data_IF_660236195426
#
_entry.id   IF_660236195426
#
_cell.length_a   1.000
_cell.length_b   1.000
_cell.length_c   1.000
_cell.angle_alpha   90.00
_cell.angle_beta   90.00
_cell.angle_gamma   90.00
#
_symmetry.space_group_name_H-M   'P 1'
#
loop_
_entity.id
_entity.type
_entity.pdbx_description
1 polymer ?
#
# COMPACT_ATOMS: atom_id res chain seq x y z
N UNK A 1 -7.75 8.16 -24.29
CA UNK A 1 -6.69 6.89 -23.78
C UNK A 1 -6.49 5.63 -25.16
N UNK A 2 -6.93 5.23 -25.35
CA UNK A 2 -6.78 4.64 -27.19
C UNK A 2 -5.39 4.71 -27.52
N UNK A 3 -5.01 6.00 -27.34
CA UNK A 3 -3.30 6.23 -27.79
C UNK A 3 -2.37 5.64 -27.00
N UNK A 4 -2.53 5.32 -25.50
CA UNK A 4 -1.95 4.73 -24.54
C UNK A 4 -1.44 3.17 -25.14
N UNK A 5 -2.12 2.54 -25.45
CA UNK A 5 -2.12 0.75 -26.09
C UNK A 5 -0.65 0.92 -26.79
N UNK A 6 0.06 0.26 -26.72
CA UNK A 6 1.66 -0.39 -27.37
C UNK A 6 2.53 0.61 -27.14
N UNK A 7 2.54 2.10 -26.30
CA UNK A 7 3.23 2.79 -27.06
C UNK A 7 4.69 2.71 -26.32
N UNK A 8 5.02 2.30 -25.14
CA UNK A 8 6.26 2.02 -24.34
C UNK A 8 6.46 0.81 -23.40
N UNK A 9 7.61 0.27 -23.54
CA UNK A 9 7.42 -1.00 -22.54
C UNK A 9 8.23 -0.16 -21.25
N UNK A 10 8.39 0.88 -20.92
CA UNK A 10 9.12 1.65 -19.94
C UNK A 10 7.76 1.62 -19.01
N UNK A 11 7.79 1.50 -18.21
CA UNK A 11 7.03 1.05 -16.57
C UNK A 11 6.79 2.88 -16.18
N UNK A 12 7.58 3.45 -16.02
CA UNK A 12 7.88 4.94 -15.38
C UNK A 12 7.18 5.78 -16.45
N UNK A 13 7.26 6.00 -17.90
CA UNK A 13 7.08 6.55 -18.60
C UNK A 13 5.86 6.35 -19.11
N UNK A 14 5.14 5.12 -19.04
CA UNK A 14 3.84 4.53 -19.19
C UNK A 14 2.48 5.02 -18.38
N UNK A 15 3.10 5.22 -17.03
CA UNK A 15 2.60 5.53 -15.87
C UNK A 15 2.15 7.46 -16.06
N UNK A 16 3.87 7.64 -16.30
CA UNK A 16 3.22 9.22 -16.81
C UNK A 16 2.47 9.70 -17.93
N UNK A 17 2.34 8.72 -18.88
CA UNK A 17 1.45 9.14 -19.78
C UNK A 17 0.14 9.01 -19.57
N UNK A 18 -0.47 8.33 -18.84
CA UNK A 18 -1.83 7.65 -17.36
C UNK A 18 -1.90 8.85 -17.06
N UNK A 19 -1.34 9.19 -15.97
CA UNK A 19 -1.51 10.35 -15.56
C UNK A 19 -1.18 11.77 -16.16
N UNK A 20 -0.91 12.09 -16.80
CA UNK A 20 -1.41 12.89 -18.02
C UNK A 20 -2.26 13.42 -18.58
N UNK A 21 -2.96 11.88 -19.15
CA UNK A 21 -4.37 11.46 -19.65
C UNK A 21 -5.44 12.40 -18.93
N UNK A 22 -5.13 11.65 -17.24
CA UNK A 22 -6.43 12.14 -16.11
C UNK A 22 -6.06 13.50 -16.14
N UNK A 23 -4.75 13.86 -15.98
CA UNK A 23 -4.60 15.52 -15.63
C UNK A 23 -5.47 16.73 -16.65
N UNK A 24 -5.10 15.87 -17.57
CA UNK A 24 -5.78 16.73 -19.11
C UNK A 24 -7.22 16.48 -19.27
N UNK A 25 -8.04 15.51 -18.57
CA UNK A 25 -9.46 14.97 -18.57
C UNK A 25 -9.86 16.10 -17.21
N UNK A 26 -9.65 16.11 -15.87
CA UNK A 26 -9.87 16.47 -14.62
C UNK A 26 -9.92 17.89 -15.27
N UNK A 27 -8.65 18.74 -16.04
CA UNK A 27 -8.55 20.26 -16.30
C UNK A 27 -9.26 20.18 -17.70
N UNK A 28 -10.27 19.97 -18.18
CA UNK A 28 -11.43 19.93 -19.33
C UNK A 28 -12.53 19.41 -18.67
N UNK A 29 -12.67 18.27 -17.53
CA UNK A 29 -14.09 18.71 -16.72
C UNK A 29 -14.05 19.96 -16.28
N UNK A 30 -13.31 20.32 -15.49
CA UNK A 30 -12.93 21.30 -14.72
C UNK A 30 -13.58 22.79 -15.45
N UNK A 31 -13.01 23.22 -16.79
CA UNK A 31 -13.49 24.03 -17.67
C UNK A 31 -14.44 24.16 -18.17
N UNK A 32 -15.38 22.24 -18.98
CA UNK A 32 -16.53 22.45 -18.87
C UNK A 32 -17.31 22.91 -17.87
N UNK A 33 -17.19 22.45 -16.86
CA UNK A 33 -17.71 22.90 -15.20
C UNK A 33 -18.41 24.06 -15.16
N UNK A 34 -17.03 25.18 -15.16
CA UNK A 34 -17.25 26.41 -15.01
C UNK A 34 -17.74 26.95 -16.17
N UNK A 35 -18.04 26.63 -17.54
CA UNK A 35 -18.94 27.17 -18.19
C UNK A 35 -20.48 26.65 -18.20
N UNK A 36 -20.60 25.42 -17.95
CA UNK A 36 -22.07 25.30 -17.37
C UNK A 36 -22.21 25.26 -15.96
N UNK A 37 -22.01 26.58 -15.08
CA UNK A 37 -21.81 26.47 -13.88
C UNK A 37 -23.11 26.93 -13.35
N UNK A 38 -24.24 27.76 -13.75
CA UNK A 38 -25.44 27.46 -13.98
C UNK A 38 -26.24 26.49 -13.81
N UNK A 39 -25.97 25.78 -15.01
CA UNK A 39 -26.75 24.35 -14.95
C UNK A 39 -26.34 23.46 -14.00
N UNK A 40 -24.94 23.31 -13.62
CA UNK A 40 -24.91 22.24 -12.70
C UNK A 40 -25.12 22.52 -11.38
N UNK A 41 -24.88 23.55 -10.70
CA UNK A 41 -25.67 24.62 -9.39
C UNK A 41 -26.80 24.61 -9.39
N UNK A 42 -27.73 24.80 -10.53
CA UNK A 42 -29.50 25.34 -10.52
C UNK A 42 -30.43 23.94 -11.00
N UNK A 43 -29.98 23.76 -11.75
CA UNK A 43 -30.52 22.53 -12.27
C UNK A 43 -30.45 21.00 -11.88
N UNK A 44 -28.77 20.48 -11.89
CA UNK A 44 -28.86 19.39 -11.70
C UNK A 44 -28.86 19.24 -10.12
N UNK A 45 -28.29 20.27 -9.54
CA UNK A 45 -28.74 19.96 -7.84
C UNK A 45 -30.57 19.79 -7.30
N UNK A 46 -31.02 20.27 -8.14
CA UNK A 46 -32.36 20.01 -8.01
C UNK A 46 -33.11 18.63 -8.16
N UNK A 47 -32.27 17.99 -9.25
CA UNK A 47 -32.76 16.97 -10.11
C UNK A 47 -32.24 15.84 -9.35
N UNK A 48 -32.84 14.58 -8.53
CA UNK A 48 -31.62 13.71 -8.22
C UNK A 48 -31.34 12.37 -8.63
N UNK A 49 -31.94 12.12 -10.05
CA UNK A 49 -31.62 11.18 -10.80
C UNK A 49 -30.47 11.55 -11.99
N UNK A 50 -30.18 13.11 -11.69
CA UNK A 50 -29.30 13.97 -12.69
C UNK A 50 -27.68 13.70 -12.53
N UNK A 51 -26.61 13.40 -12.62
CA UNK A 51 -25.26 13.12 -12.25
C UNK A 51 -24.86 14.92 -12.44
N UNK A 52 -23.81 15.24 -11.64
CA UNK A 52 -22.88 16.40 -11.85
C UNK A 52 -22.13 16.26 -13.11
N UNK A 53 -21.63 17.51 -13.60
CA UNK A 53 -20.83 17.11 -15.01
C UNK A 53 -19.58 16.68 -14.37
N UNK A 54 -19.05 16.91 -13.31
CA UNK A 54 -18.39 15.89 -12.83
C UNK A 54 -17.59 14.67 -12.98
N UNK A 55 -19.54 14.08 -12.12
CA UNK A 55 -19.38 12.95 -11.93
C UNK A 55 -19.89 11.87 -13.48
N UNK A 56 -20.58 12.28 -14.21
CA UNK A 56 -20.68 12.11 -15.84
C UNK A 56 -19.10 12.14 -16.15
N UNK A 57 -18.38 13.21 -16.02
CA UNK A 57 -17.01 13.03 -16.10
C UNK A 57 -15.94 11.93 -15.81
N UNK A 58 -16.10 11.52 -14.62
CA UNK A 58 -15.75 10.30 -13.91
C UNK A 58 -15.99 9.05 -14.31
N UNK A 59 -17.75 8.59 -14.45
CA UNK A 59 -18.14 7.73 -15.36
C UNK A 59 -17.47 7.31 -16.39
N UNK A 60 -17.33 8.34 -17.62
CA UNK A 60 -16.70 8.75 -18.71
C UNK A 60 -15.47 7.98 -19.01
N UNK A 61 -14.85 8.78 -17.85
CA UNK A 61 -13.06 8.31 -17.75
C UNK A 61 -13.05 6.62 -17.56
N UNK A 62 -13.68 6.36 -16.62
CA UNK A 62 -13.87 5.02 -15.92
C UNK A 62 -13.86 3.88 -16.81
N UNK A 63 -15.13 4.52 -17.71
CA UNK A 63 -15.61 3.25 -18.72
C UNK A 63 -14.61 2.88 -19.67
N UNK A 64 -14.15 3.80 -20.31
CA UNK A 64 -12.83 4.05 -21.44
C UNK A 64 -11.67 3.23 -20.60
N UNK A 65 -11.23 3.55 -19.22
CA UNK A 65 -9.92 2.68 -18.86
C UNK A 65 -10.53 1.21 -18.47
N UNK A 66 -11.29 1.29 -18.27
CA UNK A 66 -11.98 -0.58 -17.63
C UNK A 66 -12.11 -1.02 -19.26
N UNK A 67 -12.74 -0.25 -20.41
CA UNK A 67 -12.61 -0.94 -21.41
C UNK A 67 -11.21 -1.34 -22.09
N UNK A 68 -10.30 -0.86 -21.57
CA UNK A 68 -9.08 -0.73 -22.19
C UNK A 68 -8.16 -1.94 -21.16
N UNK A 69 -8.27 -2.97 -21.15
CA UNK A 69 -7.96 -4.12 -19.97
C UNK A 69 -6.29 -3.79 -20.15
N UNK A 70 -5.20 -4.02 -21.65
CA UNK A 70 -4.21 -3.43 -21.35
C UNK A 70 -3.31 -2.29 -20.28
N UNK A 71 -4.71 -1.32 -20.89
CA UNK A 71 -3.80 0.17 -19.95
C UNK A 71 -3.92 -0.02 -18.61
N UNK A 72 -5.37 -0.92 -18.18
CA UNK A 72 -6.02 -1.43 -16.83
C UNK A 72 -5.10 -1.98 -16.56
N UNK A 73 -4.22 -3.07 -16.89
CA UNK A 73 -3.46 -3.94 -16.46
C UNK A 73 -2.37 -3.57 -16.27
N UNK A 74 -1.28 -2.60 -17.38
CA UNK A 74 -0.25 -2.33 -17.24
C UNK A 74 -0.25 -1.22 -16.27
N UNK A 75 -1.55 -0.15 -16.12
CA UNK A 75 -1.57 0.65 -14.54
C UNK A 75 -1.20 0.06 -13.64
N UNK A 76 -2.08 -0.81 -12.82
CA UNK A 76 -2.20 -1.38 -12.09
C UNK A 76 -0.57 -2.31 -11.53
N UNK A 77 -0.18 -2.85 -12.57
CA UNK A 77 1.06 -3.32 -12.56
C UNK A 77 2.26 -3.25 -12.08
N UNK A 78 2.17 -1.66 -12.90
CA UNK A 78 3.30 -0.25 -12.81
C UNK A 78 3.16 0.02 -11.56
N UNK A 79 1.88 0.19 -10.76
CA UNK A 79 2.19 0.78 -9.50
C UNK A 79 2.65 -0.12 -8.75
N UNK A 80 1.93 -1.42 -8.81
CA UNK A 80 2.96 -2.16 -7.93
C UNK A 80 4.43 -2.30 -7.64
N UNK A 81 4.87 -2.31 -8.99
CA UNK A 81 5.96 -2.39 -9.65
C UNK A 81 6.76 -1.42 -8.82
N UNK A 82 6.62 0.07 -8.51
CA UNK A 82 7.44 0.97 -8.29
C UNK A 82 6.99 0.89 -6.42
N UNK A 83 6.18 -0.05 -5.86
CA UNK A 83 5.99 0.21 -4.43
C UNK A 83 6.88 -1.14 -4.21
N UNK A 84 7.15 -2.07 -4.93
CA UNK A 84 8.07 -3.35 -4.31
C UNK A 84 9.67 -2.36 -4.82
N UNK A 85 9.89 -1.71 -5.76
CA UNK A 85 11.23 -1.29 -5.96
C UNK A 85 11.29 -0.03 -4.80
N UNK A 86 10.30 0.77 -4.21
CA UNK A 86 10.41 1.38 -3.05
C UNK A 86 10.80 0.65 -1.81
N UNK A 87 10.13 -0.36 -1.46
CA UNK A 87 10.43 -1.26 -0.80
C UNK A 87 12.01 -1.82 -0.38
N UNK A 88 12.59 -1.52 -1.68
CA UNK A 88 14.15 -2.14 -1.78
C UNK A 88 14.85 -1.46 -2.00
N UNK A 89 14.54 -0.24 -1.58
CA UNK A 89 14.94 1.40 -1.38
C UNK A 89 15.75 1.95 -2.57
N UNK A 90 15.10 1.61 -3.87
CA UNK A 90 14.83 2.86 -5.00
C UNK A 90 14.00 4.10 -4.96
N UNK A 91 14.55 4.97 -5.18
CA UNK A 91 14.31 6.13 -5.34
C UNK A 91 13.07 6.24 -6.40
N UNK A 92 11.98 6.58 -6.16
CA UNK A 92 10.90 5.86 -6.59
C UNK A 92 9.87 7.70 -6.79
N UNK A 93 9.24 8.15 -7.85
CA UNK A 93 7.99 9.50 -8.14
C UNK A 93 6.68 9.24 -7.30
N UNK A 94 7.02 9.58 -5.90
CA UNK A 94 5.95 9.27 -5.08
C UNK A 94 4.46 10.21 -5.54
N UNK A 95 4.98 11.52 -5.96
CA UNK A 95 3.67 12.12 -6.41
C UNK A 95 3.09 11.78 -7.60
N UNK A 96 3.80 10.55 -8.47
CA UNK A 96 3.11 9.75 -9.68
C UNK A 96 1.82 9.01 -8.98
N UNK A 97 2.62 8.28 -8.12
CA UNK A 97 2.17 6.93 -7.25
C UNK A 97 0.78 7.47 -6.97
N UNK A 98 0.77 8.76 -5.86
CA UNK A 98 -0.06 9.49 -5.16
C UNK A 98 -1.51 10.18 -6.40
N UNK A 99 -0.78 10.73 -7.58
CA UNK A 99 -1.91 11.28 -8.54
C UNK A 99 -2.72 9.59 -9.07
N UNK A 100 -2.16 8.77 -9.40
CA UNK A 100 -2.55 7.57 -10.28
C UNK A 100 -3.42 6.65 -8.75
N UNK A 101 -2.82 6.68 -7.76
CA UNK A 101 -4.04 5.97 -6.94
C UNK A 101 -5.02 6.76 -6.03
N UNK A 102 -5.01 8.29 -6.50
CA UNK A 102 -6.35 9.09 -6.15
C UNK A 102 -6.93 8.95 -7.39
N UNK A 103 -6.58 8.52 -8.95
CA UNK A 103 -7.52 8.69 -10.22
C UNK A 103 -8.33 7.24 -10.00
N UNK A 104 -7.85 6.40 -9.45
CA UNK A 104 -8.51 4.97 -8.55
C UNK A 104 -9.41 5.28 -7.85
N UNK A 105 -9.10 5.69 -6.75
CA UNK A 105 -10.00 6.21 -5.82
C UNK A 105 -11.14 6.98 -6.59
N UNK A 106 -10.99 8.01 -7.49
CA UNK A 106 -11.80 8.74 -7.71
C UNK A 106 -12.97 8.29 -8.83
N UNK A 107 -12.04 7.26 -9.23
CA UNK A 107 -12.98 6.69 -10.43
C UNK A 107 -13.40 5.13 -9.85
N UNK A 108 -13.34 4.83 -8.40
CA UNK A 108 -14.36 3.78 -7.69
C UNK A 108 -13.45 2.67 -8.12
N UNK A 109 -12.37 2.48 -8.37
CA UNK A 109 -11.74 1.45 -9.11
C UNK A 109 -10.50 0.72 -7.99
N UNK A 110 -9.86 1.65 -7.37
CA UNK A 110 -9.06 0.73 -6.38
C UNK A 110 -9.19 -0.03 -5.45
N UNK A 111 -9.92 -0.27 -4.81
CA UNK A 111 -10.09 -1.47 -4.16
C UNK A 111 -10.17 -3.27 -5.03
N UNK A 112 -11.21 -3.02 -5.94
CA UNK A 112 -11.29 -4.15 -7.00
C UNK A 112 -10.03 -4.36 -7.92
N UNK A 113 -9.32 -3.12 -8.02
CA UNK A 113 -8.20 -3.03 -9.31
C UNK A 113 -6.66 -3.73 -8.42
N UNK A 114 -7.11 -2.85 -7.34
CA UNK A 114 -5.18 -2.40 -6.94
C UNK A 114 -4.95 -3.26 -5.69
N UNK A 115 -6.48 -2.79 -4.55
CA UNK A 115 -5.95 -2.78 -3.02
C UNK A 115 -5.74 -4.73 -2.91
N UNK A 116 -6.30 -5.58 -3.27
CA UNK A 116 -6.74 -6.78 -2.91
C UNK A 116 -5.26 -7.43 -3.66
N UNK A 117 -4.51 -7.43 -4.91
CA UNK A 117 -3.22 -7.59 -4.93
C UNK A 117 -2.45 -6.84 -4.82
N UNK A 118 -2.43 -5.76 -4.29
CA UNK A 118 -1.09 -4.70 -3.57
C UNK A 118 -1.05 -5.76 -2.06
N UNK A 119 -2.00 -5.58 -1.35
CA UNK A 119 -2.06 -6.79 0.15
C UNK A 119 -1.51 -8.51 -0.49
N UNK A 120 -1.48 -9.06 -1.22
CA UNK A 120 -0.48 -10.15 -1.60
C UNK A 120 0.17 -10.04 -2.11
N UNK A 121 1.15 -8.90 -2.82
CA UNK A 121 2.33 -8.91 -3.16
C UNK A 121 3.02 -8.59 -2.07
N UNK A 122 2.46 -7.45 -1.14
CA UNK A 122 2.81 -7.62 0.01
C UNK A 122 3.37 -8.59 1.10
N UNK A 123 2.22 -9.89 0.85
CA UNK A 123 2.40 -11.07 1.92
C UNK A 123 3.69 -11.79 1.79
N UNK A 124 3.48 -11.64 -0.24
CA UNK A 124 4.55 -12.61 -0.75
C UNK A 124 5.97 -11.98 -0.27
N UNK A 125 5.89 -10.47 -0.41
CA UNK A 125 7.34 -9.45 -0.14
C UNK A 125 7.94 -9.93 1.53
N UNK A 126 6.72 -9.19 1.80
CA UNK A 126 6.99 -9.95 3.57
C UNK A 126 7.45 -11.43 4.27
N UNK A 127 7.03 -12.41 3.71
CA UNK A 127 7.18 -13.70 3.86
C UNK A 127 8.49 -13.84 3.56
N UNK A 128 8.87 -13.68 2.43
CA UNK A 128 10.12 -13.80 1.76
C UNK A 128 11.67 -13.23 2.80
N UNK A 129 11.21 -12.08 2.97
CA UNK A 129 12.00 -11.03 3.63
C UNK A 129 12.17 -11.67 5.24
N UNK A 130 11.44 -12.16 5.46
CA UNK A 130 11.17 -12.65 7.19
C UNK A 130 11.94 -13.97 7.11
N UNK A 131 11.54 -14.83 6.34
CA UNK A 131 12.53 -16.27 6.10
C UNK A 131 14.51 -15.66 5.92
N UNK A 132 14.30 -14.46 5.03
CA UNK A 132 15.20 -14.28 4.67
C UNK A 132 16.70 -13.92 6.05
N UNK A 133 16.09 -12.76 6.45
CA UNK A 133 16.27 -12.11 7.11
C UNK A 133 16.52 -12.64 8.78
N UNK A 134 15.63 -13.71 9.03
CA UNK A 134 15.47 -14.48 10.25
C UNK A 134 16.81 -15.55 10.74
N UNK A 135 17.36 -15.92 9.17
CA UNK A 135 18.18 -16.70 8.95
C UNK A 135 19.85 -16.15 9.18
N UNK A 136 20.16 -15.16 8.46
CA UNK A 136 21.43 -14.43 8.74
C UNK A 136 21.33 -12.86 10.11
N UNK A 137 20.29 -12.37 10.48
CA UNK A 137 20.28 -11.60 11.69
C UNK A 137 20.31 -12.14 12.87
N UNK A 138 20.79 -11.69 13.88
CA UNK A 138 20.92 -11.96 15.41
C UNK A 138 19.30 -11.77 15.91
N UNK A 139 18.55 -11.48 17.02
CA UNK A 139 17.48 -11.64 17.66
C UNK A 139 17.34 -10.25 17.56
N UNK A 140 18.09 -9.42 18.68
CA UNK A 140 18.32 -7.86 18.40
C UNK A 140 18.04 -6.72 16.78
N UNK A 141 18.60 -7.31 16.10
CA UNK A 141 18.82 -6.52 14.64
C UNK A 141 17.35 -7.33 14.07
N UNK A 142 17.15 -8.37 13.63
CA UNK A 142 15.82 -8.71 13.36
C UNK A 142 14.45 -8.18 14.17
N UNK A 143 14.28 -7.70 15.30
CA UNK A 143 12.79 -6.89 15.84
C UNK A 143 13.51 -5.24 15.50
N UNK A 144 14.22 -5.06 15.22
CA UNK A 144 15.09 -3.65 14.95
C UNK A 144 14.61 -3.63 13.75
N UNK A 145 14.60 -4.46 12.57
CA UNK A 145 14.39 -4.38 11.65
C UNK A 145 12.76 -4.61 11.16
N UNK A 146 12.31 -5.37 11.52
CA UNK A 146 10.78 -5.36 12.01
C UNK A 146 10.12 -3.92 12.51
N UNK A 147 10.80 -3.50 13.18
CA UNK A 147 10.27 -1.91 13.90
C UNK A 147 10.44 -0.56 12.60
N UNK A 148 11.45 -0.88 11.58
CA UNK A 148 11.71 -0.32 10.90
C UNK A 148 10.62 -0.12 9.73
N UNK A 149 10.93 -1.80 9.17
CA UNK A 149 9.72 -2.21 8.15
C UNK A 149 8.46 -1.87 8.00
N UNK A 150 7.51 -2.17 9.74
CA UNK A 150 6.04 -1.99 9.92
C UNK A 150 6.51 0.03 9.71
N UNK A 151 7.16 0.93 10.69
CA UNK A 151 7.35 2.62 9.94
C UNK A 151 7.03 2.73 8.55
N UNK A 152 8.01 2.19 7.95
CA UNK A 152 7.80 2.33 6.31
C UNK A 152 6.55 2.41 6.08
N UNK A 153 6.25 1.01 6.40
CA UNK A 153 4.36 0.89 5.38
C UNK A 153 3.78 2.04 5.92
N UNK A 154 3.71 2.16 8.02
CA UNK A 154 2.51 3.61 7.62
C UNK A 154 3.00 4.73 7.21
N UNK A 155 4.29 5.30 6.95
CA UNK A 155 4.56 6.24 6.45
C UNK A 155 4.37 5.94 4.53
N UNK A 156 4.70 4.86 3.83
CA UNK A 156 3.99 4.83 2.79
C UNK A 156 2.47 4.96 2.93
N UNK A 157 1.85 4.21 3.63
CA UNK A 157 0.32 4.30 3.89
C UNK A 157 -0.64 5.87 3.89
N UNK A 158 0.72 6.60 4.40
CA UNK A 158 0.40 8.11 5.04
C UNK A 158 0.49 9.10 3.83
N UNK A 159 1.50 8.81 3.26
CA UNK A 159 2.09 9.28 1.84
C UNK A 159 1.14 9.15 0.65
N UNK A 160 0.57 8.27 -0.19
CA UNK A 160 0.34 8.14 -1.25
C UNK A 160 -0.94 6.70 -1.17
N UNK A 161 -0.94 5.98 -0.65
CA UNK A 161 -2.09 5.07 -0.23
C UNK A 161 -3.82 5.38 0.17
N UNK A 162 -4.92 4.87 0.09
CA UNK A 162 -5.88 5.02 0.53
C UNK A 162 -5.97 5.03 2.20
N UNK A 163 -6.60 5.76 2.79
CA UNK A 163 -7.01 5.69 4.62
C UNK A 163 -7.18 3.76 4.71
N UNK A 164 -8.61 3.51 3.60
CA UNK A 164 -8.85 2.47 4.09
C UNK A 164 -7.86 1.52 4.00
N UNK A 165 -6.55 1.36 3.40
CA UNK A 165 -5.91 0.21 2.85
C UNK A 165 -4.64 0.55 4.56
N UNK A 166 -4.64 1.50 5.24
CA UNK A 166 -3.27 1.72 6.16
C UNK A 166 -3.30 0.16 7.27
N UNK A 167 -4.98 0.05 7.84
CA UNK A 167 -4.61 -1.11 8.78
C UNK A 167 -4.17 -2.40 8.37
N UNK A 168 -4.86 -2.35 6.85
CA UNK A 168 -4.84 -3.91 6.09
C UNK A 168 -3.21 -4.09 6.42
N UNK A 169 -2.55 -2.77 5.63
CA UNK A 169 -1.16 -3.09 4.98
C UNK A 169 -0.19 -3.49 6.24
N UNK A 170 -0.03 -2.10 7.28
CA UNK A 170 0.68 -2.68 8.57
C UNK A 170 0.08 -4.28 8.72
N UNK A 171 -0.83 -4.16 8.76
CA UNK A 171 -1.43 -5.82 9.96
C UNK A 171 -0.86 -7.00 9.28
N UNK A 172 -1.10 -6.72 7.90
CA UNK A 172 -0.39 -8.11 6.82
C UNK A 172 1.28 -7.72 7.11
N UNK A 173 1.82 -6.79 6.91
CA UNK A 173 3.42 -6.74 7.30
C UNK A 173 3.83 -7.31 8.27
N UNK A 174 2.86 -7.02 9.77
CA UNK A 174 3.29 -7.62 11.18
C UNK A 174 2.87 -8.85 11.08
N UNK A 175 2.08 -9.81 10.21
CA UNK A 175 1.51 -10.48 10.05
C UNK A 175 2.79 -11.81 9.40
N UNK A 176 3.22 -11.43 8.37
CA UNK A 176 4.08 -11.86 7.98
C UNK A 176 5.49 -11.89 8.14
N UNK A 177 6.08 -10.77 8.55
CA UNK A 177 7.30 -10.66 8.98
C UNK A 177 7.49 -10.98 10.86
N UNK A 178 6.69 -11.02 11.66
CA UNK A 178 6.71 -11.81 12.99
C UNK A 178 6.14 -12.90 12.88
N UNK A 179 4.89 -13.18 12.90
CA UNK A 179 4.03 -14.44 13.12
C UNK A 179 4.71 -15.69 12.59
N UNK A 180 5.12 -15.91 12.06
CA UNK A 180 5.86 -17.07 11.57
C UNK A 180 7.02 -17.32 12.16
N UNK A 181 7.99 -16.79 13.07
CA UNK A 181 9.30 -16.69 13.65
C UNK A 181 9.36 -16.25 15.07
N UNK A 182 8.12 -16.01 15.52
CA UNK A 182 7.80 -15.98 17.02
C UNK A 182 8.49 -16.82 17.73
N UNK A 183 8.57 -18.53 17.30
CA UNK A 183 8.92 -19.40 18.28
C UNK A 183 10.29 -19.67 17.81
N UNK A 184 10.85 -19.16 17.01
CA UNK A 184 12.28 -19.14 16.60
C UNK A 184 13.37 -17.88 17.57
N UNK A 185 12.23 -16.45 17.33
CA UNK A 185 12.96 -15.60 18.34
C UNK A 185 12.78 -15.90 19.56
N UNK A 186 12.02 -16.71 20.22
CA UNK A 186 12.19 -16.99 22.14
C UNK A 186 13.42 -18.10 21.90
N UNK A 187 12.75 -19.05 21.30
CA UNK A 187 14.08 -20.06 21.06
C UNK A 187 15.93 -19.57 21.38
N UNK A 188 16.09 -18.89 20.52
CA UNK A 188 16.99 -18.06 19.91
C UNK A 188 17.71 -16.63 20.79
N UNK A 189 16.68 -16.12 21.31
CA UNK A 189 16.81 -14.43 21.70
C UNK A 189 16.42 -14.21 23.43
N UNK A 190 15.46 -15.45 23.59
CA UNK A 190 14.86 -14.76 24.98
C UNK A 190 15.98 -14.76 25.55
N UNK A 191 16.23 -16.00 26.38
CA UNK A 191 17.33 -16.07 26.79
C UNK A 191 18.54 -15.69 27.10
N UNK A 192 19.06 -15.39 26.04
CA UNK A 192 20.22 -14.63 25.96
C UNK A 192 20.55 -13.19 26.38
N UNK A 193 19.32 -12.62 26.25
CA UNK A 193 18.25 -11.32 26.41
C UNK A 193 18.32 -10.97 27.53
N UNK A 194 17.51 -12.08 28.22
CA UNK A 194 17.17 -12.31 29.60
C UNK A 194 18.62 -12.21 30.65
N UNK A 195 19.53 -13.45 30.37
CA UNK A 195 21.07 -13.28 30.77
C UNK A 195 21.61 -11.98 30.81
N UNK A 196 21.92 -11.26 29.72
CA UNK A 196 22.20 -9.98 29.30
C UNK A 196 21.77 -8.91 29.90
N UNK A 197 20.49 -9.12 30.49
CA UNK A 197 19.45 -8.04 31.23
C UNK A 197 19.72 -6.49 29.99
N UNK A 198 19.01 -7.15 28.76
CA UNK A 198 18.76 -6.19 27.52
C UNK A 198 17.54 -5.76 27.86
N UNK A 199 16.85 -5.28 28.63
CA UNK A 199 15.56 -5.11 29.14
C UNK A 199 15.27 -4.12 27.69
N UNK A 200 15.67 -2.80 26.95
CA UNK A 200 15.60 -1.80 25.72
C UNK A 200 14.69 -3.26 24.58
N UNK A 201 15.28 -4.25 24.18
CA UNK A 201 15.02 -5.39 23.37
C UNK A 201 14.08 -6.11 23.56
N UNK A 202 14.30 -6.27 25.39
CA UNK A 202 13.04 -7.31 25.77
C UNK A 202 11.93 -6.56 25.57
N UNK A 203 11.62 -5.17 25.89
CA UNK A 203 10.42 -4.64 25.74
C UNK A 203 9.98 -4.19 24.59
N UNK A 204 11.10 -4.46 23.58
CA UNK A 204 10.63 -4.25 21.84
C UNK A 204 9.99 -5.79 21.49
N UNK A 205 10.82 -6.78 22.13
CA UNK A 205 9.89 -7.72 21.34
C UNK A 205 8.72 -8.22 22.33
N UNK A 206 8.44 -7.98 23.42
CA UNK A 206 7.13 -7.67 24.24
C UNK A 206 6.36 -6.82 23.17
N UNK A 207 6.09 -6.12 22.98
CA UNK A 207 5.70 -4.89 22.13
C UNK A 207 5.24 -5.43 20.89
N UNK A 208 5.94 -6.26 19.99
CA UNK A 208 5.62 -6.85 19.00
C UNK A 208 4.40 -7.75 18.70
N UNK A 209 5.38 -9.04 20.17
CA UNK A 209 4.36 -10.19 20.00
C UNK A 209 2.57 -9.97 20.63
N UNK A 210 2.49 -8.79 21.21
CA UNK A 210 1.15 -8.35 21.41
C UNK A 210 0.44 -7.81 20.07
N UNK A 211 1.39 -7.35 19.28
CA UNK A 211 0.81 -7.56 17.57
C UNK A 211 0.18 -8.18 17.42
N UNK A 212 1.15 -9.18 17.42
CA UNK A 212 0.84 -10.67 16.61
C UNK A 212 -0.25 -11.49 17.64
N UNK A 213 -0.77 -10.77 18.76
CA UNK A 213 -1.23 -12.01 19.67
C UNK A 213 -0.49 -13.36 19.92
N UNK A 214 0.86 -13.05 19.90
CA UNK A 214 1.61 -14.65 20.42
C UNK A 214 2.20 -14.16 22.11
N UNK A 215 1.53 -13.32 22.73
CA UNK A 215 1.63 -13.45 24.12
C UNK A 215 1.59 -14.63 24.93
N UNK A 216 0.66 -15.67 24.68
CA UNK A 216 1.00 -17.02 25.43
C UNK A 216 1.99 -17.92 25.15
N UNK A 217 2.29 -17.33 24.02
CA UNK A 217 4.08 -17.98 23.89
C UNK A 217 5.17 -17.96 24.71
N UNK A 218 4.91 -15.92 24.90
CA UNK A 218 5.85 -15.91 24.93
C UNK A 218 5.84 -15.57 26.87
N UNK A 219 4.83 -16.06 27.94
CA UNK A 219 4.11 -16.27 28.75
C UNK A 219 4.55 -17.60 29.30
N UNK A 220 4.93 -18.55 28.30
CA UNK A 220 5.14 -19.82 28.21
C UNK A 220 6.62 -19.75 28.69
N UNK A 221 7.47 -19.16 27.76
CA UNK A 221 9.04 -19.08 27.60
C UNK A 221 9.47 -17.75 29.39
N UNK A 222 8.71 -17.25 29.57
CA UNK A 222 9.43 -16.93 30.46
C UNK A 222 8.51 -17.11 32.00
N UNK A 223 8.25 -18.53 31.71
CA UNK A 223 7.94 -19.55 32.92
C UNK A 223 9.20 -20.04 33.14
N UNK A 224 9.73 -20.75 31.93
CA UNK A 224 10.73 -21.53 31.99
C UNK A 224 12.15 -20.98 32.38
N UNK A 225 12.29 -19.72 32.34
CA UNK A 225 13.62 -18.75 32.67
C UNK A 225 13.15 -18.17 34.47
N UNK A 226 12.10 -18.47 35.16
CA UNK A 226 11.74 -18.09 36.72
C UNK A 226 12.10 -19.13 37.39
#
# INVERSE_FOLDING_TARGET
MESLVGQTPDCNAFLQLVDRKWQDHCSSMLTLRNVFLYLDRSFVLQAPNLRSIWDMGLEHFRNHFQALEEVEAKTVAGILTLIERERTGVDVNRPLLRSLLRMLSALQVYEELFEGRFLRETEEFYAAEGVRYMATADVPHFLQHVEERLQQEADRASLYLDSSTRKLLVTTAESQLLKPHTQALLERGFGSLMDSQRLPELKVMYQLFQRVQALDEHQCAASIFV
#
